data_IF_077503100224
#
_entry.id   IF_077503100224
#
_cell.length_a   1.000
_cell.length_b   1.000
_cell.length_c   1.000
_cell.angle_alpha   90.00
_cell.angle_beta   90.00
_cell.angle_gamma   90.00
#
_symmetry.space_group_name_H-M   'P 1'
#
loop_
_entity.id
_entity.type
_entity.pdbx_description
1 polymer ?
#
# COMPACT_ATOMS: atom_id res chain seq x y z
N UNK A 1 -7.28 0.02 -4.05
CA UNK A 1 -5.88 1.27 -3.97
C UNK A 1 -5.84 2.04 -5.09
N UNK A 2 -5.83 0.43 -6.29
CA UNK A 2 -4.97 0.68 -7.29
C UNK A 2 -6.81 1.12 -8.29
N UNK A 3 -7.67 0.31 -8.24
CA UNK A 3 -8.92 0.33 -8.49
C UNK A 3 -9.45 1.57 -8.01
N UNK A 4 -10.12 1.21 -6.90
CA UNK A 4 -11.48 1.99 -6.50
C UNK A 4 -10.85 3.65 -6.12
N UNK A 5 -9.30 3.78 -6.10
CA UNK A 5 -8.63 5.02 -5.30
C UNK A 5 -7.60 5.81 -6.33
N UNK A 6 -7.33 4.95 -7.28
CA UNK A 6 -6.71 5.55 -8.45
C UNK A 6 -5.61 5.68 -8.29
N UNK A 7 -4.79 5.24 -6.69
CA UNK A 7 -3.10 4.97 -6.36
C UNK A 7 -2.73 4.00 -6.55
N UNK A 8 -2.02 4.10 -7.91
CA UNK A 8 -1.38 3.64 -8.57
C UNK A 8 0.48 2.98 -8.80
N UNK A 9 0.83 4.32 -7.90
CA UNK A 9 1.87 4.03 -7.41
C UNK A 9 2.32 2.25 -7.08
N UNK A 10 1.66 2.11 -5.52
CA UNK A 10 2.01 0.45 -5.46
C UNK A 10 1.87 -0.33 -6.55
N UNK A 11 2.81 -1.07 -6.76
CA UNK A 11 2.60 -1.87 -7.60
C UNK A 11 1.88 -3.41 -7.44
N UNK A 12 1.41 -4.34 -8.45
CA UNK A 12 1.09 -5.62 -8.25
C UNK A 12 2.10 -6.17 -9.51
N UNK A 13 2.81 -7.23 -8.58
CA UNK A 13 4.02 -7.96 -8.73
C UNK A 13 3.79 -9.51 -9.13
N UNK A 14 4.09 -10.33 -7.30
CA UNK A 14 4.13 -11.65 -7.52
C UNK A 14 2.46 -11.84 -6.77
N UNK A 15 1.98 -10.77 -6.05
CA UNK A 15 0.89 -11.42 -5.67
C UNK A 15 0.66 -12.34 -4.32
N UNK A 16 1.82 -13.04 -4.31
CA UNK A 16 2.23 -13.74 -3.06
C UNK A 16 3.22 -13.49 -2.12
N UNK A 17 3.14 -12.48 -1.93
CA UNK A 17 4.65 -11.57 -0.85
C UNK A 17 6.00 -11.42 -1.07
N UNK A 18 6.40 -12.37 -1.96
CA UNK A 18 7.93 -12.28 -2.29
C UNK A 18 8.17 -11.22 -2.86
N UNK A 19 8.17 -10.54 -3.61
CA UNK A 19 8.33 -9.41 -4.29
C UNK A 19 8.49 -7.83 -3.67
N UNK A 20 7.76 -7.53 -2.26
CA UNK A 20 8.01 -6.32 -1.88
C UNK A 20 7.18 -5.12 -2.72
N UNK A 21 6.95 -5.42 -3.99
CA UNK A 21 6.21 -4.34 -4.55
C UNK A 21 5.05 -3.21 -4.59
N UNK A 22 4.39 -4.10 -3.80
CA UNK A 22 3.23 -3.71 -2.82
C UNK A 22 3.28 -2.93 -1.43
N UNK A 23 5.00 -2.80 -1.43
CA UNK A 23 4.84 -2.38 0.31
C UNK A 23 3.86 -0.96 0.22
N UNK A 24 3.01 -0.85 1.19
CA UNK A 24 2.85 0.23 1.92
C UNK A 24 2.75 0.65 3.68
N UNK A 25 2.94 1.92 4.34
CA UNK A 25 2.88 1.95 5.51
C UNK A 25 1.27 1.82 5.91
N UNK A 26 1.74 1.47 7.04
CA UNK A 26 0.20 1.23 8.00
C UNK A 26 0.66 1.56 9.25
N UNK A 27 0.32 2.83 9.92
CA UNK A 27 0.64 3.21 11.16
C UNK A 27 1.93 3.21 11.68
N UNK A 28 2.53 3.62 10.11
CA UNK A 28 4.20 3.59 10.26
C UNK A 28 4.98 2.72 9.77
N UNK A 29 4.59 1.81 9.63
CA UNK A 29 4.96 -0.07 10.01
C UNK A 29 4.78 0.02 8.09
N UNK A 30 5.98 -1.00 8.11
CA UNK A 30 5.33 -1.41 6.42
C UNK A 30 4.54 -2.84 6.42
N UNK A 31 3.57 -3.09 5.24
CA UNK A 31 2.79 -3.81 5.23
C UNK A 31 2.79 -4.33 3.30
N UNK A 32 2.29 -5.75 3.13
CA UNK A 32 2.25 -6.17 2.04
C UNK A 32 0.38 -5.61 1.57
N UNK A 33 0.21 -4.56 0.31
CA UNK A 33 -0.86 -4.51 0.65
C UNK A 33 -1.54 -5.48 -0.60
N UNK A 34 -0.59 -6.45 -1.27
CA UNK A 34 -1.30 -7.55 -1.74
C UNK A 34 -2.15 -8.56 -0.86
N UNK A 35 -0.82 -8.67 0.55
CA UNK A 35 -1.90 -9.57 1.60
C UNK A 35 -2.80 -8.73 2.66
N UNK A 36 -3.24 -7.73 2.69
CA UNK A 36 -3.89 -7.20 3.81
C UNK A 36 -5.12 -6.65 2.77
N UNK A 37 -6.25 -7.51 3.80
CA UNK A 37 -7.51 -7.15 3.63
C UNK A 37 -7.75 -5.61 4.06
N UNK A 38 -8.69 -4.84 3.36
CA UNK A 38 -9.11 -3.20 3.66
C UNK A 38 -9.63 -3.12 4.65
N UNK A 39 -10.79 -4.52 5.17
CA UNK A 39 -11.16 -4.11 6.29
C UNK A 39 -10.48 -3.98 7.27
N UNK A 40 -9.39 -4.97 7.91
CA UNK A 40 -8.39 -5.11 8.41
C UNK A 40 -7.64 -3.81 9.15
N UNK A 41 -7.61 -2.59 7.62
CA UNK A 41 -7.19 -1.57 7.95
C UNK A 41 -7.84 -0.38 7.67
N UNK A 42 -9.37 -0.38 7.92
CA UNK A 42 -10.32 1.17 8.05
C UNK A 42 -9.83 1.38 9.48
N UNK A 43 -9.95 2.72 9.50
CA UNK A 43 -9.60 4.07 9.93
C UNK A 43 -8.42 4.09 10.15
N UNK A 44 -7.27 2.96 10.06
CA UNK A 44 -5.75 3.23 10.11
C UNK A 44 -5.06 4.29 9.24
N UNK A 45 -3.89 5.05 9.25
CA UNK A 45 -3.20 5.86 8.22
C UNK A 45 -2.71 4.93 7.75
N UNK A 46 -2.90 5.22 6.16
CA UNK A 46 -1.99 4.17 5.25
C UNK A 46 -1.17 5.13 4.33
N UNK A 47 -0.06 4.58 4.26
CA UNK A 47 0.59 5.54 3.58
C UNK A 47 1.35 4.56 2.03
N UNK A 48 0.91 5.47 0.99
CA UNK A 48 1.51 5.23 -0.50
C UNK A 48 2.94 5.77 -1.07
N UNK A 49 3.41 5.12 -1.82
CA UNK A 49 4.36 6.12 -2.59
C UNK A 49 4.18 7.96 -2.92
N UNK A 50 2.68 7.55 -3.60
CA UNK A 50 2.20 8.91 -3.50
C UNK A 50 1.94 10.17 -2.31
N UNK A 51 1.66 9.05 -0.87
CA UNK A 51 1.83 10.39 -0.17
C UNK A 51 3.24 10.85 -0.08
N UNK A 52 4.33 9.97 -0.09
CA UNK A 52 5.73 10.63 -0.17
C UNK A 52 6.36 11.91 -1.06
N UNK A 53 5.65 11.93 -2.15
CA UNK A 53 5.80 12.64 -3.11
C UNK A 53 5.87 14.24 -2.42
N UNK A 54 5.29 14.69 -1.18
CA UNK A 54 4.95 15.86 -0.87
C UNK A 54 6.22 16.38 0.13
N UNK A 55 7.18 15.39 0.00
CA UNK A 55 8.35 15.59 0.73
C UNK A 55 9.62 15.53 0.16
N UNK A 56 9.53 15.79 -1.39
CA UNK A 56 10.47 15.78 -2.26
C UNK A 56 11.12 16.84 -2.60
#
# INVERSE_FOLDING_TARGET
LREDLGLTGTKRGCDLGACGACTVLIEGKPYLSCLTLAVDVQGKKIVTIEGLTQEG
#
